data_IF_802361376626
#
_entry.id   IF_802361376626
#
_cell.length_a   1.000
_cell.length_b   1.000
_cell.length_c   1.000
_cell.angle_alpha   90.00
_cell.angle_beta   90.00
_cell.angle_gamma   90.00
#
_symmetry.space_group_name_H-M   'P 1'
#
loop_
_entity.id
_entity.type
_entity.pdbx_description
1 polymer ?
#
# COMPACT_ATOMS: atom_id res chain seq x y z
N UNK A 1 -5.05 -5.69 18.95
CA UNK A 1 -5.02 -5.70 17.56
C UNK A 1 -5.47 -4.37 17.00
N UNK A 2 -4.61 -4.15 15.69
CA UNK A 2 -4.41 -2.80 15.15
C UNK A 2 -4.44 -2.91 13.39
N UNK A 3 -5.19 -1.83 13.03
CA UNK A 3 -5.21 -1.64 11.62
C UNK A 3 -3.97 -1.97 10.96
N UNK A 4 -4.50 -2.91 9.58
CA UNK A 4 -2.65 -3.12 8.97
C UNK A 4 -3.10 -1.84 8.02
N UNK A 5 -1.84 -0.94 7.32
CA UNK A 5 -1.72 -0.25 6.70
C UNK A 5 -1.34 -0.11 5.31
N UNK A 6 -1.80 -0.36 4.07
CA UNK A 6 -1.66 -0.77 2.92
C UNK A 6 -1.12 0.86 2.29
N UNK A 7 0.22 1.20 1.62
CA UNK A 7 0.63 2.19 0.76
C UNK A 7 -0.37 1.70 -0.89
N UNK A 8 -0.75 2.22 -1.50
CA UNK A 8 -0.72 2.38 -3.37
C UNK A 8 -0.45 3.46 -3.74
N UNK A 9 1.11 3.64 -3.82
CA UNK A 9 1.45 4.75 -4.63
C UNK A 9 2.00 4.19 -6.44
N UNK A 10 2.20 5.46 -6.90
CA UNK A 10 2.85 4.90 -8.10
C UNK A 10 4.61 4.57 -7.88
N UNK A 11 4.98 3.97 -9.17
CA UNK A 11 6.14 2.83 -7.79
C UNK A 11 7.32 4.11 -7.73
N UNK A 12 7.80 3.65 -6.95
CA UNK A 12 9.19 3.94 -6.64
C UNK A 12 8.09 4.90 -4.85
N UNK A 13 7.47 5.21 -4.53
CA UNK A 13 6.76 6.17 -4.05
C UNK A 13 6.26 5.53 -2.35
N UNK A 14 5.57 4.50 -2.67
CA UNK A 14 5.04 3.97 -1.50
C UNK A 14 6.33 2.91 -0.84
N UNK A 15 7.03 2.03 -1.63
CA UNK A 15 8.25 1.24 -1.32
C UNK A 15 9.33 2.32 -0.34
N UNK A 16 9.73 3.26 -0.86
CA UNK A 16 10.63 3.99 -0.45
C UNK A 16 10.04 4.66 0.92
N UNK A 17 8.94 5.06 0.68
CA UNK A 17 8.66 5.64 2.46
C UNK A 17 8.54 4.91 3.22
N UNK A 18 7.88 3.60 3.27
CA UNK A 18 8.24 2.67 4.02
C UNK A 18 9.31 2.17 4.38
N UNK A 19 10.24 2.00 3.23
CA UNK A 19 12.28 1.83 3.80
C UNK A 19 12.25 2.73 4.42
N UNK A 20 11.56 4.47 4.43
CA UNK A 20 12.55 5.61 4.94
C UNK A 20 11.84 5.78 6.85
N UNK A 21 10.30 4.81 6.68
CA UNK A 21 9.83 4.58 7.78
C UNK A 21 10.21 3.44 8.84
N UNK A 22 11.09 2.54 8.35
CA UNK A 22 11.76 1.37 8.87
C UNK A 22 12.73 2.06 9.46
N UNK A 23 13.28 3.05 8.93
CA UNK A 23 14.90 2.98 9.48
C UNK A 23 14.70 3.90 10.49
N UNK A 24 13.91 4.95 10.75
CA UNK A 24 13.29 6.38 11.45
C UNK A 24 12.90 5.12 12.42
N UNK A 25 12.13 4.61 12.51
CA UNK A 25 10.99 3.82 13.63
C UNK A 25 11.90 2.15 14.48
N UNK A 26 12.81 2.03 13.42
CA UNK A 26 13.51 0.43 13.28
C UNK A 26 12.55 -0.68 13.89
N UNK A 27 11.05 -0.35 13.95
CA UNK A 27 10.15 -1.45 13.49
C UNK A 27 8.89 -0.90 13.28
N UNK A 28 7.84 -1.36 12.99
CA UNK A 28 6.48 -0.77 12.94
C UNK A 28 5.18 -1.42 13.55
N UNK A 29 4.61 -0.99 14.43
CA UNK A 29 4.01 -1.54 15.21
C UNK A 29 2.78 -2.63 14.41
N UNK A 30 2.48 -1.78 13.12
CA UNK A 30 1.29 -2.40 12.77
C UNK A 30 1.98 -3.17 11.44
N UNK A 31 0.64 -4.08 10.78
CA UNK A 31 0.95 -4.70 9.26
C UNK A 31 1.03 -3.73 8.25
N UNK A 32 2.19 -3.50 7.71
CA UNK A 32 2.10 -2.25 6.32
C UNK A 32 3.04 -3.22 5.36
N UNK A 33 2.22 -2.69 4.01
CA UNK A 33 2.67 -3.11 2.56
C UNK A 33 2.89 -2.25 1.90
N UNK A 34 3.94 -1.74 1.09
CA UNK A 34 3.73 -0.81 0.02
C UNK A 34 3.24 -2.05 -1.30
N UNK A 35 2.20 -1.03 -2.20
CA UNK A 35 2.42 -1.95 -3.53
C UNK A 35 2.12 -0.81 -4.25
N UNK A 36 3.51 -0.82 -4.60
CA UNK A 36 3.48 0.13 -6.38
C UNK A 36 3.45 -0.29 -7.73
N UNK A 37 2.29 0.87 -8.01
CA UNK A 37 1.60 0.78 -8.97
C UNK A 37 2.71 0.68 -10.27
N UNK A 38 2.56 0.00 -11.33
CA UNK A 38 3.69 0.54 -12.28
C UNK A 38 3.10 1.51 -13.50
N UNK A 39 4.15 2.60 -13.71
CA UNK A 39 3.52 3.53 -14.19
C UNK A 39 2.59 3.08 -15.78
N UNK A 40 2.89 2.01 -16.62
CA UNK A 40 1.91 1.39 -17.66
C UNK A 40 1.39 0.40 -17.13
N UNK A 41 0.80 0.29 -16.21
CA UNK A 41 0.46 -1.36 -14.85
C UNK A 41 -1.13 -0.69 -15.63
N UNK A 42 -1.71 -2.22 -15.76
CA UNK A 42 -3.52 -2.76 -16.02
C UNK A 42 -4.00 -2.38 -15.44
N UNK A 43 -4.84 -1.67 -14.95
CA UNK A 43 -6.01 -1.98 -13.87
C UNK A 43 -6.74 -3.23 -13.37
N UNK A 44 -6.97 -3.81 -14.27
CA UNK A 44 -7.90 -5.17 -14.09
C UNK A 44 -6.98 -6.17 -13.69
N UNK A 45 -5.27 -6.29 -14.28
CA UNK A 45 -4.84 -6.99 -13.84
C UNK A 45 -3.94 -6.49 -12.45
N UNK A 46 -3.83 -5.05 -11.82
CA UNK A 46 -3.38 -4.68 -10.90
C UNK A 46 -4.51 -4.74 -9.69
N UNK A 47 -5.84 -4.78 -9.68
CA UNK A 47 -6.63 -4.87 -8.63
C UNK A 47 -6.93 -6.34 -7.72
N UNK A 48 -6.40 -7.30 -8.89
CA UNK A 48 -6.20 -8.76 -7.40
C UNK A 48 -4.99 -8.62 -7.18
N UNK A 49 -3.96 -7.90 -7.35
CA UNK A 49 -2.69 -7.92 -6.49
C UNK A 49 -2.83 -7.17 -5.54
N UNK A 50 -2.88 -5.59 -5.90
CA UNK A 50 -4.22 -4.90 -4.94
C UNK A 50 -4.55 -6.06 -3.61
N UNK A 51 -6.42 -6.41 -3.89
CA UNK A 51 -6.60 -6.98 -2.89
C UNK A 51 -5.57 -7.75 -1.99
N UNK A 52 -4.97 -8.85 -2.95
CA UNK A 52 -4.20 -9.62 -2.21
C UNK A 52 -3.20 -9.15 -1.22
N UNK A 53 -2.38 -7.61 -1.31
CA UNK A 53 -1.77 -7.10 -0.48
C UNK A 53 -2.96 -6.39 0.66
N UNK A 54 -4.24 -6.43 0.44
CA UNK A 54 -4.93 -5.76 1.20
C UNK A 54 -5.16 -6.84 2.60
N UNK A 55 -5.26 -8.62 1.93
CA UNK A 55 -5.45 -9.19 2.98
C UNK A 55 -4.42 -9.59 3.37
N UNK A 56 -3.28 -9.21 3.31
CA UNK A 56 -2.09 -9.88 3.84
C UNK A 56 -2.06 -9.27 5.24
N UNK A 57 -2.17 -7.85 5.17
CA UNK A 57 -2.23 -6.32 6.08
C UNK A 57 -3.20 -6.37 6.83
N UNK A 58 -4.74 -6.99 6.84
CA UNK A 58 -5.83 -7.07 7.28
C UNK A 58 -5.36 -8.41 8.65
N UNK A 59 -5.62 -7.93 9.79
CA UNK A 59 -5.41 -8.77 10.83
C UNK A 59 -7.14 -8.56 11.39
N UNK A 60 -8.25 -8.95 10.66
CA UNK A 60 -9.02 -8.46 11.01
C UNK A 60 -10.30 -7.24 11.53
N UNK A 61 -9.28 -5.92 12.09
CA UNK A 61 -9.43 -4.91 12.45
C UNK A 61 -9.90 -3.60 11.29
N UNK A 62 -9.17 -4.02 9.72
CA UNK A 62 -9.76 -3.53 8.77
C UNK A 62 -7.98 -2.58 7.92
N UNK A 63 -8.30 -2.49 7.01
CA UNK A 63 -7.02 -1.86 6.69
C UNK A 63 -7.16 -0.23 6.09
N UNK A 64 -5.91 0.57 6.73
CA UNK A 64 -6.37 1.91 6.32
C UNK A 64 -5.26 1.90 4.64
N UNK A 65 -6.26 2.34 3.96
CA UNK A 65 -5.26 2.23 2.95
C UNK A 65 -4.98 4.13 2.11
N UNK A 66 -3.70 4.57 1.84
CA UNK A 66 -2.88 5.85 1.58
C UNK A 66 -2.44 5.46 0.16
N UNK A 67 -2.81 6.85 -0.27
CA UNK A 67 -2.42 7.05 -1.94
C UNK A 67 -1.92 7.84 -1.78
N UNK A 68 -1.01 8.39 -3.12
CA UNK A 68 -0.13 9.48 -3.39
C UNK A 68 -0.94 10.60 -3.77
N UNK A 69 -1.52 10.56 -5.22
CA UNK A 69 -2.19 11.50 -5.79
C UNK A 69 -3.62 11.48 -6.53
N UNK A 70 -4.60 11.68 -5.72
CA UNK A 70 -5.62 11.96 -6.13
C UNK A 70 -6.20 12.26 -7.72
N UNK A 71 -7.38 11.07 -8.16
CA UNK A 71 -7.82 10.70 -8.89
C UNK A 71 -7.30 9.73 -10.48
N UNK A 72 -5.32 9.34 -9.99
CA UNK A 72 -4.45 9.06 -10.35
C UNK A 72 -4.52 6.97 -10.04
N UNK A 73 -4.42 6.29 -10.95
CA UNK A 73 -4.58 5.01 -11.07
C UNK A 73 -3.99 4.14 -9.44
N UNK A 74 -2.78 4.98 -8.33
CA UNK A 74 -3.48 4.22 -7.46
C UNK A 74 -4.40 4.77 -6.76
N UNK A 75 -5.03 5.54 -6.79
CA UNK A 75 -5.85 6.41 -5.73
C UNK A 75 -7.62 5.51 -6.50
N UNK A 76 -7.60 5.09 -7.78
CA UNK A 76 -8.62 4.65 -8.26
C UNK A 76 -8.76 3.13 -7.95
N UNK A 77 -7.68 2.17 -7.52
CA UNK A 77 -7.25 0.61 -7.31
C UNK A 77 -7.77 1.41 -5.99
N UNK A 78 -7.35 1.90 -4.56
CA UNK A 78 -7.98 2.33 -3.59
C UNK A 78 -9.10 1.82 -3.05
#
# INVERSE_FOLDING_TARGET
MAVGILLITHEGIGSTLLTVALRLLRSLPLACEAFDVPFDGDPDSLLPQASAAMRRVDSGDGVLVLTDLYGATPSNLA
#
